data_IF_097312258998
#
_entry.id   IF_097312258998
#
_cell.length_a   1.000
_cell.length_b   1.000
_cell.length_c   1.000
_cell.angle_alpha   90.00
_cell.angle_beta   90.00
_cell.angle_gamma   90.00
#
_symmetry.space_group_name_H-M   'P 1'
#
loop_
_entity.id
_entity.type
_entity.pdbx_description
1 polymer ?
#
# COMPACT_ATOMS: atom_id res chain seq x y z
N UNK A 1 -39.70 -44.96 -35.23
CA UNK A 1 -38.67 -44.77 -34.84
C UNK A 1 -38.60 -42.91 -34.27
N UNK A 2 -38.45 -42.41 -32.95
CA UNK A 2 -38.38 -41.28 -32.67
C UNK A 2 -36.65 -40.92 -32.74
N UNK A 3 -36.42 -39.87 -33.20
CA UNK A 3 -35.37 -39.73 -33.19
C UNK A 3 -35.12 -38.61 -31.85
N UNK A 4 -34.77 -39.10 -30.63
CA UNK A 4 -34.26 -38.40 -29.77
C UNK A 4 -32.85 -37.98 -30.12
N UNK A 5 -32.44 -36.53 -29.99
CA UNK A 5 -31.09 -35.82 -29.96
C UNK A 5 -31.64 -34.48 -29.60
N UNK A 6 -30.60 -33.44 -28.66
CA UNK A 6 -29.71 -34.19 -27.50
C UNK A 6 -30.05 -33.61 -26.29
N UNK A 7 -30.56 -34.09 -25.27
CA UNK A 7 -30.72 -33.10 -24.02
C UNK A 7 -28.79 -33.63 -23.40
N UNK A 8 -27.99 -34.26 -23.79
CA UNK A 8 -26.86 -34.73 -23.50
C UNK A 8 -25.90 -33.78 -23.44
N UNK A 9 -26.15 -32.43 -24.71
CA UNK A 9 -25.08 -32.01 -24.83
C UNK A 9 -24.81 -30.30 -24.29
N UNK A 10 -25.93 -29.99 -23.41
CA UNK A 10 -25.94 -29.48 -22.29
C UNK A 10 -25.49 -29.00 -21.21
N UNK A 11 -25.76 -30.56 -20.32
CA UNK A 11 -25.13 -30.59 -19.01
C UNK A 11 -23.24 -30.84 -19.24
N UNK A 12 -22.65 -30.88 -20.36
CA UNK A 12 -21.46 -30.85 -20.86
C UNK A 12 -20.58 -29.27 -20.03
N UNK A 13 -21.55 -28.08 -20.32
CA UNK A 13 -20.64 -26.61 -20.63
C UNK A 13 -20.90 -26.22 -19.39
N UNK A 14 -21.62 -26.58 -18.42
CA UNK A 14 -21.84 -25.92 -16.88
C UNK A 14 -20.91 -26.43 -16.03
N UNK A 15 -20.58 -27.73 -16.16
CA UNK A 15 -19.13 -28.30 -15.37
C UNK A 15 -17.74 -27.39 -15.35
N UNK A 16 -17.47 -26.24 -16.62
CA UNK A 16 -16.55 -25.52 -16.89
C UNK A 16 -16.33 -24.29 -16.08
N UNK A 17 -17.00 -23.63 -15.34
CA UNK A 17 -17.47 -22.58 -14.65
C UNK A 17 -17.14 -22.55 -13.25
N UNK A 18 -17.07 -23.88 -12.34
CA UNK A 18 -16.95 -24.13 -11.63
C UNK A 18 -15.41 -24.58 -10.96
N UNK A 19 -14.04 -23.46 -11.65
CA UNK A 19 -13.03 -23.56 -11.33
C UNK A 19 -12.77 -22.32 -11.57
N UNK A 20 -12.73 -21.20 -10.50
CA UNK A 20 -11.96 -20.29 -9.74
C UNK A 20 -12.92 -19.98 -8.22
N UNK A 21 -12.71 -20.31 -7.14
CA UNK A 21 -12.96 -19.83 -6.15
C UNK A 21 -12.18 -21.13 -4.76
N UNK A 22 -12.31 -21.91 -4.71
CA UNK A 22 -11.42 -22.91 -4.20
C UNK A 22 -10.18 -23.60 -3.85
N UNK A 23 -9.32 -22.50 -4.02
CA UNK A 23 -8.33 -22.60 -3.49
C UNK A 23 -8.48 -22.78 -1.95
N UNK A 24 -7.67 -23.39 -1.08
CA UNK A 24 -7.52 -23.69 0.65
C UNK A 24 -6.65 -22.18 0.38
N UNK A 25 -6.77 -21.29 0.37
CA UNK A 25 -5.47 -20.49 1.04
C UNK A 25 -4.86 -20.87 2.40
N UNK A 26 -4.09 -21.29 2.18
CA UNK A 26 -2.79 -21.54 3.03
C UNK A 26 -3.30 -20.25 3.40
N UNK A 27 -2.78 -20.40 4.87
CA UNK A 27 -2.73 -19.45 6.09
C UNK A 27 -1.58 -19.00 5.60
N UNK A 28 -1.39 -17.54 4.97
CA UNK A 28 -0.53 -16.87 4.18
C UNK A 28 0.65 -16.76 5.14
N UNK A 29 1.96 -17.75 4.73
CA UNK A 29 3.20 -17.72 5.33
C UNK A 29 3.37 -15.87 5.25
N UNK A 30 3.67 -15.22 5.93
CA UNK A 30 3.77 -14.09 5.78
C UNK A 30 5.62 -13.52 4.91
N UNK A 31 4.54 -13.35 3.88
CA UNK A 31 5.71 -12.74 3.11
C UNK A 31 6.04 -11.55 3.54
N UNK A 32 7.23 -11.64 4.64
CA UNK A 32 7.88 -10.29 4.99
C UNK A 32 9.48 -10.51 4.00
N UNK A 33 8.91 -10.59 2.52
CA UNK A 33 10.65 -9.93 1.87
C UNK A 33 11.04 -8.99 3.14
N UNK A 34 12.20 -9.44 3.76
CA UNK A 34 12.92 -8.49 4.78
C UNK A 34 12.80 -7.42 4.63
N UNK A 35 11.62 -6.15 5.01
CA UNK A 35 11.53 -5.36 4.33
C UNK A 35 12.95 -3.78 5.38
N UNK A 36 13.57 -3.14 4.20
CA UNK A 36 14.69 -2.44 4.53
C UNK A 36 14.30 -1.83 6.14
N UNK A 37 13.23 -0.93 5.87
CA UNK A 37 12.71 -0.65 7.20
C UNK A 37 11.55 -1.54 7.92
N UNK A 38 11.64 -1.72 8.80
CA UNK A 38 11.05 -2.60 9.42
C UNK A 38 10.13 -2.16 10.48
N UNK A 39 8.94 -3.60 10.29
CA UNK A 39 7.25 -2.59 10.87
C UNK A 39 7.24 -1.67 12.37
N UNK A 40 8.17 -2.09 12.61
CA UNK A 40 8.39 -0.77 14.43
C UNK A 40 8.74 -0.22 14.13
N UNK A 41 9.55 0.47 13.42
CA UNK A 41 10.53 1.99 12.87
C UNK A 41 9.47 2.44 12.31
N UNK A 42 8.24 1.97 11.26
CA UNK A 42 7.61 2.62 10.56
C UNK A 42 6.72 3.21 12.06
N UNK A 43 5.89 2.54 12.62
CA UNK A 43 5.06 2.71 13.55
C UNK A 43 5.59 3.41 14.75
N UNK A 44 6.98 3.07 15.08
CA UNK A 44 7.82 4.65 15.84
C UNK A 44 8.00 5.79 15.63
N UNK A 45 7.99 6.27 14.43
CA UNK A 45 8.06 7.73 13.33
C UNK A 45 6.83 7.97 13.19
N UNK A 46 5.71 6.93 12.73
CA UNK A 46 4.06 7.51 12.48
C UNK A 46 3.85 7.66 14.05
N UNK A 47 3.88 7.19 15.08
CA UNK A 47 3.66 7.81 16.22
C UNK A 47 4.12 8.91 16.82
N UNK A 48 5.24 9.34 16.49
CA UNK A 48 5.99 10.30 16.72
C UNK A 48 5.70 11.48 16.02
N UNK A 49 5.49 11.44 15.12
CA UNK A 49 4.64 12.58 13.79
C UNK A 49 3.29 13.01 14.56
N UNK A 50 2.49 11.61 14.85
CA UNK A 50 1.25 12.11 15.81
C UNK A 50 1.25 12.80 16.40
N UNK A 51 2.25 12.49 17.46
CA UNK A 51 1.95 12.99 18.85
C UNK A 51 2.36 14.60 18.71
N UNK A 52 3.02 15.06 17.97
CA UNK A 52 3.43 16.18 17.60
C UNK A 52 2.82 17.36 16.43
N UNK A 53 2.08 16.57 15.53
CA UNK A 53 1.15 17.59 14.59
C UNK A 53 -0.32 17.17 14.55
N UNK A 54 -0.61 16.74 15.73
CA UNK A 54 -1.88 16.51 16.00
C UNK A 54 -2.84 16.09 15.02
N UNK A 55 -4.49 15.80 15.05
CA UNK A 55 -5.30 14.83 14.76
C UNK A 55 -5.31 15.03 13.11
N UNK A 56 -5.44 16.37 12.80
CA UNK A 56 -5.61 16.61 11.35
C UNK A 56 -4.63 16.14 10.09
N UNK A 57 -3.70 15.67 10.54
CA UNK A 57 -2.78 15.46 9.94
C UNK A 57 -2.10 13.57 9.94
N UNK A 58 -3.48 12.78 10.68
CA UNK A 58 -2.77 11.51 10.97
C UNK A 58 -2.71 11.17 9.62
N UNK A 59 -3.93 10.81 8.63
CA UNK A 59 -4.20 10.00 7.97
C UNK A 59 -2.91 10.35 6.92
N UNK A 60 -2.30 11.94 6.49
CA UNK A 60 -0.71 12.05 5.88
C UNK A 60 0.25 11.31 6.37
N UNK A 61 0.16 11.40 7.47
CA UNK A 61 1.69 10.96 8.06
C UNK A 61 1.39 9.03 8.52
N UNK A 62 0.55 8.42 8.57
CA UNK A 62 0.46 7.30 8.27
C UNK A 62 0.66 6.89 6.82
N UNK A 63 -0.15 7.17 5.74
CA UNK A 63 0.34 6.85 4.82
C UNK A 63 1.40 7.44 3.76
N UNK A 64 1.95 8.78 4.13
CA UNK A 64 3.63 8.67 3.52
C UNK A 64 4.95 8.51 4.48
N UNK A 65 4.58 8.31 5.56
CA UNK A 65 5.59 7.24 6.33
C UNK A 65 5.81 5.90 5.52
N UNK A 66 4.48 5.07 5.76
CA UNK A 66 4.67 3.70 5.33
C UNK A 66 4.93 4.14 3.93
N UNK A 67 4.86 4.94 2.80
CA UNK A 67 5.38 5.18 1.39
C UNK A 67 6.70 5.27 1.52
N UNK A 68 6.93 5.97 2.20
CA UNK A 68 8.97 6.28 2.16
C UNK A 68 9.47 5.18 2.65
N UNK A 69 8.88 4.70 3.78
CA UNK A 69 9.96 3.06 4.08
C UNK A 69 9.69 2.50 3.23
N UNK A 70 8.34 1.95 2.10
CA UNK A 70 8.86 0.96 1.33
C UNK A 70 9.65 1.51 0.11
N UNK A 71 9.80 2.71 0.12
CA UNK A 71 11.06 3.16 -1.26
C UNK A 71 12.01 3.15 -0.39
N UNK A 72 12.17 3.38 0.74
CA UNK A 72 13.63 3.46 1.42
C UNK A 72 14.51 2.45 1.07
N UNK A 73 15.78 2.45 0.81
CA UNK A 73 16.79 1.81 0.36
C UNK A 73 18.21 1.98 1.18
N UNK A 74 19.28 1.32 1.05
CA UNK A 74 20.43 1.54 1.61
C UNK A 74 21.04 2.36 1.74
N UNK A 75 21.12 3.17 0.24
CA UNK A 75 21.55 4.32 -0.05
C UNK A 75 20.96 5.13 0.42
N UNK A 76 19.75 5.30 0.55
CA UNK A 76 19.19 6.30 1.11
C UNK A 76 19.62 6.78 2.68
N UNK A 77 20.02 5.47 3.41
CA UNK A 77 20.36 5.66 4.79
C UNK A 77 19.50 4.68 5.67
N UNK A 78 20.01 4.61 6.99
CA UNK A 78 19.92 3.51 7.74
C UNK A 78 18.99 3.96 8.67
N UNK A 79 17.91 3.55 9.13
CA UNK A 79 16.51 3.74 10.24
C UNK A 79 16.20 4.98 10.72
N UNK A 80 17.20 5.53 11.58
CA UNK A 80 17.51 6.83 11.95
C UNK A 80 17.60 8.11 10.97
N UNK A 81 18.27 7.60 10.21
CA UNK A 81 18.52 8.55 8.62
C UNK A 81 16.89 8.62 8.51
N UNK A 82 16.04 7.71 8.08
CA UNK A 82 14.52 7.56 7.69
C UNK A 82 13.56 8.09 8.82
N UNK A 83 13.70 8.39 9.97
CA UNK A 83 12.81 8.39 10.55
C UNK A 83 13.55 10.19 10.94
N UNK A 84 14.79 10.93 10.96
CA UNK A 84 15.05 12.23 10.39
C UNK A 84 14.56 12.76 9.12
N UNK A 85 14.59 12.08 8.17
CA UNK A 85 14.09 12.12 7.24
C UNK A 85 12.36 12.69 7.05
N UNK A 86 11.56 11.82 7.60
CA UNK A 86 10.19 12.08 7.63
C UNK A 86 10.13 13.20 8.59
N UNK A 87 10.67 13.32 9.60
CA UNK A 87 10.35 14.08 10.59
C UNK A 87 10.99 15.71 10.02
N UNK A 88 11.90 16.21 9.38
CA UNK A 88 12.04 17.08 8.85
C UNK A 88 11.79 17.90 7.68
N UNK A 89 10.97 16.71 6.66
CA UNK A 89 10.21 16.50 5.74
C UNK A 89 8.55 16.83 5.25
N UNK A 90 8.17 16.21 6.64
CA UNK A 90 6.82 16.51 6.80
C UNK A 90 6.00 17.85 6.75
N UNK A 91 5.43 17.95 5.58
CA UNK A 91 4.77 19.69 5.28
C UNK A 91 3.68 19.44 6.25
N UNK A 92 3.19 19.60 7.54
CA UNK A 92 2.00 19.67 8.66
C UNK A 92 1.14 21.08 7.81
N UNK A 93 2.10 22.30 7.78
CA UNK A 93 1.52 23.82 7.17
C UNK A 93 0.09 23.61 6.54
N UNK A 94 -0.60 23.99 6.54
CA UNK A 94 -1.60 23.65 4.85
C UNK A 94 -1.05 24.89 4.10
N UNK A 95 -0.84 26.11 4.73
CA UNK A 95 -0.37 27.18 3.15
C UNK A 95 0.53 26.25 2.18
N UNK A 96 1.56 25.84 3.45
CA UNK A 96 3.12 25.20 2.83
C UNK A 96 2.64 24.08 1.66
N UNK A 97 1.93 23.29 2.53
CA UNK A 97 1.20 22.04 1.83
C UNK A 97 0.57 22.61 0.32
N UNK A 98 -0.36 23.40 0.06
CA UNK A 98 -0.79 23.93 -0.74
C UNK A 98 0.61 24.12 -1.87
N UNK A 99 0.88 24.93 -1.52
CA UNK A 99 2.47 26.11 -1.95
C UNK A 99 2.64 24.41 -2.47
N UNK A 100 3.58 22.92 -1.90
CA UNK A 100 4.01 22.44 -2.46
C UNK A 100 3.31 21.63 -3.23
N UNK A 101 1.78 21.20 -3.38
CA UNK A 101 1.30 20.68 -4.24
C UNK A 101 0.91 21.71 -5.91
N UNK A 102 0.92 22.54 -5.70
CA UNK A 102 1.30 23.15 -6.86
C UNK A 102 2.16 23.16 -7.96
N UNK A 103 3.78 23.46 -6.42
CA UNK A 103 5.01 23.13 -7.16
C UNK A 103 4.82 21.70 -7.52
N UNK A 104 4.53 21.14 -7.18
CA UNK A 104 4.82 19.53 -7.91
C UNK A 104 3.94 19.04 -9.12
N UNK A 105 2.47 19.69 -9.00
CA UNK A 105 1.38 19.83 -10.18
C UNK A 105 2.19 20.32 -10.94
N UNK A 106 2.98 21.78 -11.33
CA UNK A 106 3.79 22.27 -12.23
C UNK A 106 4.73 21.69 -12.82
N UNK A 107 5.49 20.67 -12.55
CA UNK A 107 6.71 20.51 -12.88
C UNK A 107 6.48 18.91 -13.21
N UNK A 108 5.58 18.35 -12.67
CA UNK A 108 5.01 16.84 -13.37
C UNK A 108 4.12 16.61 -14.22
N UNK A 109 3.40 17.52 -14.75
CA UNK A 109 2.18 17.55 -15.54
C UNK A 109 2.05 18.89 -16.72
N UNK A 110 2.72 19.56 -16.42
CA UNK A 110 2.80 20.68 -17.72
C UNK A 110 4.00 20.80 -19.19
#
# INVERSE_FOLDING_TARGET
MKKMKPLLSVSLLLALLVSCNTHPSKKENDMSESRFIAEAQRNEVISMLKDSLGETAYFRIERGVRQVADLWREPDGTAGEFAEFCKRSFVADEARLDQLFHTLERNFEV
#
